data_IF_901688702313
#
_entry.id   IF_901688702313
#
_cell.length_a   1.000
_cell.length_b   1.000
_cell.length_c   1.000
_cell.angle_alpha   90.00
_cell.angle_beta   90.00
_cell.angle_gamma   90.00
#
_symmetry.space_group_name_H-M   'P 1'
#
loop_
_entity.id
_entity.type
_entity.pdbx_description
1 polymer ?
#
# COMPACT_ATOMS: atom_id res chain seq x y z
N UNK A 1 -6.42 -14.56 5.34
CA UNK A 1 -5.80 -12.99 4.67
C UNK A 1 -6.17 -11.95 5.93
N UNK A 2 -5.23 -11.77 5.81
CA UNK A 2 -5.00 -10.85 7.25
C UNK A 2 -5.37 -9.79 6.58
N UNK A 3 -6.81 -9.19 7.69
CA UNK A 3 -7.33 -7.49 7.30
C UNK A 3 -6.86 -6.41 7.42
N UNK A 4 -5.56 -6.68 7.92
CA UNK A 4 -4.76 -5.11 8.30
C UNK A 4 -3.87 -4.55 6.76
N UNK A 5 -3.39 -5.69 6.11
CA UNK A 5 -2.39 -5.41 4.81
C UNK A 5 -3.36 -5.27 3.87
N UNK A 6 -4.92 -5.39 3.31
CA UNK A 6 -5.82 -5.23 2.94
C UNK A 6 -6.67 -4.22 2.91
N UNK A 7 -6.56 -3.28 4.54
CA UNK A 7 -7.04 -1.83 5.23
C UNK A 7 -5.95 -0.94 4.65
N UNK A 8 -4.45 -1.49 4.64
CA UNK A 8 -3.54 -0.41 4.68
C UNK A 8 -3.45 -0.51 2.64
N UNK A 9 -3.77 -1.16 2.11
CA UNK A 9 -3.75 -1.27 0.26
C UNK A 9 -4.92 -0.68 0.17
N UNK A 10 -6.30 -0.70 1.15
CA UNK A 10 -6.98 0.46 0.54
C UNK A 10 -7.03 1.66 0.91
N UNK A 11 -6.44 1.47 2.07
CA UNK A 11 -6.08 3.31 2.34
C UNK A 11 -5.20 3.58 1.08
N UNK A 12 -3.96 3.14 1.28
CA UNK A 12 -3.45 3.68 -0.25
C UNK A 12 -3.63 3.30 -1.65
N UNK A 13 -5.17 3.27 -1.98
CA UNK A 13 -5.63 3.24 -3.04
C UNK A 13 -6.45 4.38 -2.92
N UNK A 14 -6.93 5.04 -1.85
CA UNK A 14 -7.73 6.15 -1.30
C UNK A 14 -7.10 7.68 -0.93
N UNK A 15 -5.59 6.99 -0.53
CA UNK A 15 -4.96 8.37 -0.51
C UNK A 15 -3.78 8.31 -0.53
N UNK A 16 -4.04 9.41 -1.78
CA UNK A 16 -2.69 9.37 -1.92
C UNK A 16 -1.13 10.19 -1.68
N UNK A 17 -1.48 10.46 -0.56
CA UNK A 17 -0.54 10.76 0.41
C UNK A 17 -0.05 9.89 1.12
N UNK A 18 -1.01 9.21 1.54
CA UNK A 18 -0.64 7.75 2.51
C UNK A 18 0.29 6.78 1.52
N UNK A 19 0.05 6.82 -0.24
CA UNK A 19 0.63 5.85 -0.96
C UNK A 19 2.13 6.57 -1.13
N UNK A 20 2.44 7.60 -1.14
CA UNK A 20 3.72 8.07 -1.43
C UNK A 20 4.68 8.07 -0.77
N UNK A 21 4.17 8.02 0.69
CA UNK A 21 4.89 7.90 2.03
C UNK A 21 5.32 6.36 1.97
N UNK A 22 3.96 5.34 2.07
CA UNK A 22 4.67 3.94 1.53
C UNK A 22 5.08 3.40 0.79
N UNK A 23 5.46 4.57 -0.51
CA UNK A 23 6.61 4.18 -1.78
C UNK A 23 7.72 4.47 -0.77
N UNK A 24 7.95 5.77 -0.54
CA UNK A 24 9.06 6.18 0.47
C UNK A 24 9.40 5.08 1.45
N UNK A 25 8.53 4.78 2.68
CA UNK A 25 9.03 4.07 3.84
C UNK A 25 8.02 3.40 3.99
N UNK A 26 7.71 1.95 3.60
CA UNK A 26 6.82 1.33 4.35
C UNK A 26 6.63 0.92 5.49
N UNK A 27 7.90 0.68 6.10
CA UNK A 27 7.64 0.34 7.65
C UNK A 27 7.68 1.65 8.23
N UNK A 28 7.63 2.65 8.61
CA UNK A 28 7.17 3.91 8.81
C UNK A 28 5.84 4.26 8.59
N UNK A 29 5.31 4.10 7.34
CA UNK A 29 3.78 4.16 7.11
C UNK A 29 3.09 3.21 8.08
N UNK A 30 3.63 1.88 7.75
CA UNK A 30 2.68 0.63 8.57
C UNK A 30 2.60 1.15 10.09
N UNK A 31 3.72 1.72 10.62
CA UNK A 31 3.74 1.85 12.14
C UNK A 31 3.17 3.15 12.52
N UNK A 32 3.11 4.03 11.37
CA UNK A 32 2.26 5.24 11.65
C UNK A 32 0.35 4.84 11.89
N UNK A 33 0.34 4.09 10.57
CA UNK A 33 -0.60 3.23 10.66
C UNK A 33 -1.45 2.60 11.59
N UNK A 34 -0.39 2.46 12.77
CA UNK A 34 -1.10 1.44 14.00
C UNK A 34 -0.90 -0.04 13.47
N UNK A 35 -0.76 -0.56 12.35
CA UNK A 35 -0.51 -1.50 11.94
C UNK A 35 0.79 -2.32 12.04
N UNK A 36 0.55 -3.85 12.94
CA UNK A 36 1.45 -4.64 12.96
C UNK A 36 1.20 -5.51 11.54
N UNK A 37 2.29 -5.24 10.68
CA UNK A 37 2.52 -6.31 9.40
C UNK A 37 3.43 -7.10 10.37
N UNK A 38 3.49 -8.68 10.01
CA UNK A 38 4.55 -9.50 10.29
C UNK A 38 5.48 -9.56 9.11
N UNK A 39 6.84 -10.07 9.37
CA UNK A 39 7.52 -10.05 8.51
C UNK A 39 7.38 -10.48 6.71
N UNK A 40 6.77 -11.75 6.68
CA UNK A 40 6.09 -12.08 5.47
C UNK A 40 5.18 -10.92 4.94
N UNK A 41 4.11 -10.29 5.43
CA UNK A 41 3.27 -9.05 5.13
C UNK A 41 4.09 -8.05 4.64
N UNK A 42 4.99 -7.49 5.38
CA UNK A 42 5.88 -6.79 5.29
C UNK A 42 6.75 -6.78 3.83
N UNK A 43 7.34 -8.11 3.75
CA UNK A 43 7.98 -8.26 2.29
C UNK A 43 6.98 -8.49 1.66
N UNK A 44 5.53 -9.04 1.07
CA UNK A 44 4.75 -9.04 0.31
C UNK A 44 4.36 -7.65 0.09
N UNK A 45 3.99 -6.86 0.68
CA UNK A 45 4.05 -5.04 1.05
C UNK A 45 4.78 -4.54 -0.21
N UNK A 46 6.44 -4.80 0.30
CA UNK A 46 7.52 -4.64 -0.38
C UNK A 46 7.60 -4.85 -1.69
N UNK A 47 7.14 -6.16 -2.06
CA UNK A 47 7.22 -7.12 -3.28
C UNK A 47 6.00 -6.01 -4.25
N UNK A 48 4.79 -5.64 -3.92
CA UNK A 48 3.88 -5.40 -4.49
C UNK A 48 4.18 -3.80 -4.61
N UNK A 49 4.97 -2.97 -4.09
CA UNK A 49 5.85 -1.48 -4.17
C UNK A 49 7.05 -1.42 -4.55
N UNK A 50 7.87 -2.21 -4.64
CA UNK A 50 9.23 -2.50 -5.22
C UNK A 50 9.14 -2.69 -6.78
N UNK A 51 9.25 -2.10 -7.63
CA UNK A 51 9.84 -2.15 -8.62
C UNK A 51 8.72 -1.63 -9.55
N UNK A 52 7.84 -0.64 -8.77
CA UNK A 52 6.68 0.35 -9.68
C UNK A 52 7.21 1.70 -9.21
N UNK A 53 7.15 2.34 -10.03
CA UNK A 53 6.93 3.84 -9.80
C UNK A 53 5.44 4.45 -9.41
N UNK A 54 5.94 5.39 -8.35
CA UNK A 54 5.01 6.10 -7.51
C UNK A 54 3.56 6.62 -8.58
N UNK A 55 3.82 6.56 -10.12
CA UNK A 55 3.36 6.93 -11.38
C UNK A 55 2.19 5.87 -11.86
N UNK A 56 3.46 4.39 -11.55
CA UNK A 56 2.61 3.29 -11.89
C UNK A 56 1.08 2.55 -11.00
N UNK A 57 1.86 2.61 -9.99
CA UNK A 57 0.99 2.52 -8.71
C UNK A 57 -0.44 3.34 -8.63
N UNK A 58 -0.01 4.78 -8.78
CA UNK A 58 -1.25 6.25 -9.04
C UNK A 58 -2.47 4.92 -10.57
N UNK A 59 -1.58 4.74 -11.51
CA UNK A 59 -2.18 4.14 -12.63
C UNK A 59 -3.02 2.76 -12.51
N UNK A 60 -2.56 2.05 -11.50
CA UNK A 60 -2.69 0.51 -11.09
C UNK A 60 -3.84 1.01 -9.88
N UNK A 61 -3.69 1.41 -9.06
CA UNK A 61 -5.18 1.87 -7.44
C UNK A 61 -5.86 2.93 -8.48
N UNK A 62 -5.70 3.61 -9.74
CA UNK A 62 -6.80 4.24 -10.25
C UNK A 62 -7.74 3.28 -11.06
N UNK A 63 -7.05 2.16 -11.55
CA UNK A 63 -7.88 1.08 -12.53
C UNK A 63 -8.16 0.22 -11.52
N UNK A 64 -7.77 -0.28 -10.02
CA UNK A 64 -8.88 -0.45 -9.11
C UNK A 64 -9.40 -0.38 -8.76
N UNK A 65 -9.52 1.18 -8.45
CA UNK A 65 -11.06 1.84 -7.91
C UNK A 65 -12.01 1.86 -9.16
N UNK A 66 -11.67 2.23 -10.10
CA UNK A 66 -12.49 1.83 -11.26
C UNK A 66 -13.13 0.79 -11.55
N UNK A 67 -12.92 -0.54 -11.73
CA UNK A 67 -13.00 -1.46 -11.23
C UNK A 67 -14.39 -1.72 -10.28
N UNK A 68 -13.87 -1.17 -8.88
CA UNK A 68 -14.81 -1.41 -8.08
C UNK A 68 -15.86 -0.46 -7.40
N UNK A 69 -16.34 0.42 -8.44
CA UNK A 69 -17.62 1.19 -8.78
C UNK A 69 -18.20 0.73 -9.48
#
# INVERSE_FOLDING_TARGET
MSSDLERLVGRAVTDKAFRDKLLADPEGVVKQAGLQLSAEEMEKLKAGVKGKSSKELDEQLALLRTRWM
#
